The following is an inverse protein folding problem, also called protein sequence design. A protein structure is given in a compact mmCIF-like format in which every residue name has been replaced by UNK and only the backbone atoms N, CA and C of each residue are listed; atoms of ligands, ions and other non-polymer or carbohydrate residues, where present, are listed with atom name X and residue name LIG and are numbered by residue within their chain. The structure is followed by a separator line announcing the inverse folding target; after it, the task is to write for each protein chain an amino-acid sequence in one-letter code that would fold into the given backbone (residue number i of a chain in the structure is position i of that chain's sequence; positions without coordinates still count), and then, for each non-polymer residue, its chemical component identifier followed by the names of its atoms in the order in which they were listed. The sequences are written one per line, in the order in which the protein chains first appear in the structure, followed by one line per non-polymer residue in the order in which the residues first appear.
data_IF_704376812228
#
_entry.id   IF_704376812228
#
_cell.length_a   1.000
_cell.length_b   1.000
_cell.length_c   1.000
_cell.angle_alpha   90.00
_cell.angle_beta   90.00
_cell.angle_gamma   90.00
#
_symmetry.space_group_name_H-M   'P 1'
#
loop_
_entity.id
_entity.type
_entity.pdbx_description
1 polymer ?
#
# COMPACT_ATOMS: atom_id res chain seq x y z
N UNK A 1 -83.29 4.20 7.13
CA UNK A 1 -82.41 3.79 5.60
C UNK A 1 -81.04 4.38 5.85
N UNK A 2 -79.69 3.45 6.28
CA UNK A 2 -78.49 3.56 5.85
C UNK A 2 -77.54 2.23 6.04
N UNK A 3 -77.37 1.30 5.61
CA UNK A 3 -76.66 0.34 6.26
C UNK A 3 -75.31 0.71 6.09
N UNK A 4 -74.23 0.56 7.27
CA UNK A 4 -72.98 0.55 7.76
C UNK A 4 -72.23 -1.00 6.87
N UNK A 5 -71.59 -1.05 6.30
CA UNK A 5 -70.78 -2.15 5.53
C UNK A 5 -69.80 -2.50 7.07
N UNK A 6 -69.75 -3.98 7.04
CA UNK A 6 -68.39 -4.38 7.51
C UNK A 6 -66.99 -4.33 7.24
N UNK A 7 -65.76 -4.09 7.38
CA UNK A 7 -64.84 -4.20 7.41
C UNK A 7 -64.03 -5.28 7.50
N UNK A 8 -63.25 -5.97 6.07
CA UNK A 8 -62.57 -7.33 6.12
C UNK A 8 -60.99 -6.92 7.02
N UNK A 9 -61.09 -8.09 7.33
CA UNK A 9 -59.69 -8.68 8.46
C UNK A 9 -58.84 -9.38 7.39
N UNK A 10 -57.82 -7.61 7.82
CA UNK A 10 -56.32 -7.70 7.28
C UNK A 10 -55.31 -8.61 8.27
N UNK A 11 -54.60 -9.94 7.55
CA UNK A 11 -53.85 -10.76 7.96
C UNK A 11 -52.57 -9.99 8.84
N UNK A 12 -52.06 -10.17 9.37
CA UNK A 12 -50.55 -9.73 9.88
C UNK A 12 -49.58 -11.08 9.51
N UNK A 13 -49.27 -10.67 8.64
CA UNK A 13 -47.99 -11.77 7.84
C UNK A 13 -46.97 -11.51 8.44
N UNK A 14 -45.86 -12.64 9.12
CA UNK A 14 -44.93 -12.38 9.87
C UNK A 14 -43.71 -11.69 9.26
N UNK A 15 -42.90 -10.55 9.87
CA UNK A 15 -41.80 -9.52 9.80
C UNK A 15 -40.78 -10.17 10.95
N UNK A 16 -39.94 -10.96 10.05
CA UNK A 16 -38.62 -11.38 9.60
C UNK A 16 -37.39 -11.36 8.67
N UNK A 17 -36.40 -10.88 8.82
CA UNK A 17 -35.29 -10.61 7.90
C UNK A 17 -35.43 -9.76 7.10
N UNK A 18 -34.62 -8.04 7.67
CA UNK A 18 -33.55 -7.76 6.69
C UNK A 18 -32.76 -6.98 7.48
N UNK A 19 -31.98 -7.26 8.57
CA UNK A 19 -30.71 -5.76 8.45
C UNK A 19 -29.42 -6.45 8.13
N UNK A 20 -29.57 -6.57 6.37
CA UNK A 20 -28.15 -6.71 5.48
C UNK A 20 -27.86 -4.94 5.92
N UNK A 21 -26.72 -4.89 6.75
CA UNK A 21 -25.49 -3.97 6.61
C UNK A 21 -25.21 -4.04 5.30
N UNK A 22 -25.01 -2.71 4.20
CA UNK A 22 -24.78 -2.49 3.15
C UNK A 22 -23.17 -2.24 3.58
N UNK A 23 -22.50 -3.26 3.10
CA UNK A 23 -20.84 -3.46 3.15
C UNK A 23 -20.55 -2.13 2.09
N UNK A 24 -19.91 -0.81 2.32
CA UNK A 24 -19.98 0.28 0.82
C UNK A 24 -18.42 -1.11 0.86
N UNK A 25 -18.11 -1.09 -0.99
CA UNK A 25 -17.30 -1.68 -1.94
C UNK A 25 -16.70 -0.32 -2.08
N UNK A 26 -14.92 -0.33 -2.41
CA UNK A 26 -14.89 1.11 -3.20
C UNK A 26 -15.53 1.58 -4.14
N UNK A 27 -16.94 1.22 -4.43
CA UNK A 27 -17.57 1.99 -5.65
C UNK A 27 -18.89 2.56 -5.58
N UNK A 28 -18.71 2.94 -4.22
CA UNK A 28 -19.91 4.03 -4.07
C UNK A 28 -19.06 5.54 -4.01
N UNK A 29 -18.69 5.53 -5.23
CA UNK A 29 -18.55 7.07 -6.34
C UNK A 29 -19.46 7.09 -6.68
N UNK A 30 -20.40 8.40 -7.16
CA UNK A 30 -20.83 8.11 -8.26
C UNK A 30 -19.84 8.42 -9.53
N UNK A 31 -20.30 7.18 -10.81
CA UNK A 31 -19.11 6.77 -11.30
C UNK A 31 -18.76 7.88 -12.31
N UNK A 32 -17.73 7.94 -11.64
CA UNK A 32 -17.33 8.98 -12.49
C UNK A 32 -16.00 8.10 -13.30
N UNK A 33 -16.91 7.94 -14.82
CA UNK A 33 -16.58 7.36 -15.89
C UNK A 33 -15.29 7.51 -16.00
N UNK A 34 -14.08 6.71 -15.08
CA UNK A 34 -12.64 6.93 -15.75
C UNK A 34 -12.45 6.21 -17.15
N UNK A 35 -12.27 7.01 -17.87
CA UNK A 35 -11.88 6.83 -19.01
C UNK A 35 -10.52 5.87 -18.80
N UNK A 36 -10.17 4.77 -19.03
CA UNK A 36 -8.88 4.10 -18.80
C UNK A 36 -8.11 4.40 -20.02
N UNK A 37 -6.85 5.44 -20.13
CA UNK A 37 -6.48 5.93 -21.15
C UNK A 37 -6.28 4.65 -22.18
N UNK A 38 -5.82 4.41 -23.76
CA UNK A 38 -5.43 3.59 -24.65
C UNK A 38 -4.17 2.73 -23.59
N UNK A 39 -3.36 3.66 -23.65
CA UNK A 39 -2.17 3.03 -23.01
C UNK A 39 -1.81 2.13 -22.00
N UNK A 40 -2.87 2.28 -20.72
CA UNK A 40 -3.42 1.14 -19.69
C UNK A 40 -3.67 0.59 -19.76
N UNK A 41 -4.70 0.30 -20.56
CA UNK A 41 -5.23 -1.13 -21.31
C UNK A 41 -4.69 -1.76 -22.26
N UNK A 42 -3.50 -1.31 -23.10
CA UNK A 42 -2.89 -1.89 -23.82
C UNK A 42 -1.79 -2.60 -22.56
N UNK A 43 -1.19 -1.25 -21.96
CA UNK A 43 -0.63 -2.14 -20.53
C UNK A 43 -1.01 -3.33 -19.64
N UNK A 44 -2.20 -2.91 -19.10
CA UNK A 44 -2.87 -4.24 -18.58
C UNK A 44 -2.87 -5.66 -19.06
N UNK A 45 -2.94 -5.49 -20.26
CA UNK A 45 -3.54 -7.31 -21.58
C UNK A 45 -1.74 -7.41 -21.32
N UNK A 46 -0.95 -6.54 -21.67
CA UNK A 46 0.80 -7.12 -21.41
C UNK A 46 1.09 -7.58 -19.89
N UNK A 47 0.64 -7.17 -19.33
CA UNK A 47 1.02 -7.48 -18.32
C UNK A 47 0.25 -8.79 -17.37
N UNK A 48 -1.18 -8.91 -17.69
CA UNK A 48 -1.87 -10.27 -17.61
C UNK A 48 -1.41 -11.38 -18.13
N UNK A 49 -0.83 -11.04 -19.84
CA UNK A 49 -0.24 -11.96 -20.67
C UNK A 49 1.25 -12.53 -20.08
N UNK A 50 2.12 -11.55 -19.40
CA UNK A 50 3.46 -12.22 -19.01
C UNK A 50 3.00 -12.97 -18.05
N UNK A 51 2.24 -12.61 -16.75
CA UNK A 51 1.59 -12.89 -15.75
C UNK A 51 1.50 -14.49 -16.20
N UNK A 52 0.29 -14.59 -17.00
CA UNK A 52 0.31 -15.92 -17.53
C UNK A 52 1.28 -16.96 -18.01
N UNK A 53 2.07 -16.33 -18.56
CA UNK A 53 3.05 -17.04 -19.08
C UNK A 53 4.34 -17.02 -17.99
N UNK A 54 4.69 -16.67 -17.06
CA UNK A 54 5.26 -16.57 -15.99
C UNK A 54 6.19 -16.14 -16.59
N UNK A 55 6.43 -15.27 -17.36
CA UNK A 55 7.47 -13.88 -17.79
C UNK A 55 7.60 -13.26 -17.43
N UNK A 56 8.74 -13.72 -16.03
CA UNK A 56 9.61 -12.47 -15.14
C UNK A 56 10.42 -11.51 -16.04
N UNK A 57 10.62 -11.66 -16.87
CA UNK A 57 11.75 -10.45 -17.76
C UNK A 57 10.67 -9.64 -18.19
N UNK A 58 9.98 -10.20 -18.99
CA UNK A 58 8.67 -9.38 -19.26
C UNK A 58 8.06 -8.14 -18.15
N UNK A 59 7.81 -8.97 -16.88
CA UNK A 59 7.41 -8.32 -15.75
C UNK A 59 8.16 -7.09 -15.59
N UNK A 60 9.46 -7.76 -15.37
CA UNK A 60 10.15 -6.66 -14.95
C UNK A 60 10.53 -5.55 -15.71
N UNK A 61 10.36 -5.57 -17.24
CA UNK A 61 10.52 -5.21 -18.13
C UNK A 61 9.49 -3.65 -18.14
N UNK A 62 8.18 -4.39 -18.49
CA UNK A 62 6.72 -3.54 -17.93
C UNK A 62 6.96 -3.07 -16.59
N UNK A 63 7.25 -3.08 -15.63
CA UNK A 63 7.35 -2.75 -14.64
C UNK A 63 8.38 -1.25 -14.25
N UNK A 64 9.40 -1.41 -15.09
CA UNK A 64 10.26 -0.16 -15.90
C UNK A 64 9.75 0.95 -15.77
N UNK A 65 8.85 1.13 -16.52
CA UNK A 65 8.66 1.72 -18.16
C UNK A 65 7.45 3.04 -17.71
N UNK A 66 7.22 4.34 -17.79
CA UNK A 66 6.17 4.90 -17.14
C UNK A 66 4.66 4.76 -17.07
N UNK A 67 4.53 4.76 -16.03
CA UNK A 67 3.25 4.15 -15.45
C UNK A 67 3.10 2.34 -15.06
N UNK A 68 4.30 2.08 -15.40
CA UNK A 68 4.54 0.88 -14.34
C UNK A 68 3.78 -0.21 -14.84
N UNK A 69 3.36 -1.15 -13.97
CA UNK A 69 2.48 -2.14 -14.08
C UNK A 69 0.87 -1.64 -15.11
N UNK A 70 0.27 -0.54 -14.79
CA UNK A 70 -0.81 0.31 -15.31
C UNK A 70 -1.38 0.33 -14.12
N UNK A 71 -3.08 -0.43 -14.25
CA UNK A 71 -4.18 -0.20 -13.35
C UNK A 71 -3.52 -1.35 -11.57
N UNK A 72 -4.30 -0.52 -10.80
CA UNK A 72 -4.14 -1.50 -10.09
C UNK A 72 -4.65 -2.80 -10.07
N UNK A 73 -5.61 -3.29 -11.09
CA UNK A 73 -5.54 -4.71 -11.50
C UNK A 73 -4.66 -5.90 -12.02
N UNK A 74 -4.16 -4.94 -12.76
CA UNK A 74 -2.63 -5.67 -13.29
C UNK A 74 -1.78 -5.45 -12.26
N UNK A 75 -1.13 -4.54 -11.32
CA UNK A 75 -0.81 -4.44 -10.29
C UNK A 75 -0.54 -5.88 -9.53
N UNK A 76 -1.83 -6.12 -9.03
CA UNK A 76 -1.90 -7.30 -8.06
C UNK A 76 -1.93 -8.16 -8.93
N UNK A 77 -2.23 -8.82 -10.04
CA UNK A 77 -2.09 -9.84 -10.56
C UNK A 77 -0.70 -9.96 -10.64
N UNK A 78 0.38 -9.04 -11.48
CA UNK A 78 2.04 -9.02 -11.45
C UNK A 78 2.17 -9.37 -9.79
N UNK A 79 1.73 -8.65 -8.67
CA UNK A 79 2.25 -8.84 -7.02
C UNK A 79 2.19 -10.38 -6.53
N UNK A 80 0.51 -11.13 -7.00
CA UNK A 80 0.54 -12.21 -6.58
C UNK A 80 1.65 -13.21 -7.38
N UNK A 81 1.92 -13.29 -8.60
CA UNK A 81 2.50 -14.08 -9.54
C UNK A 81 4.01 -14.02 -9.10
N UNK A 82 4.62 -13.01 -8.43
CA UNK A 82 6.09 -13.23 -7.70
C UNK A 82 5.78 -13.69 -6.04
N UNK A 83 4.59 -13.09 -5.42
CA UNK A 83 4.13 -13.70 -4.33
C UNK A 83 4.46 -15.35 -4.29
N UNK A 84 3.75 -16.06 -4.95
CA UNK A 84 3.64 -17.52 -4.93
C UNK A 84 4.62 -17.98 -5.65
N UNK A 85 5.65 -18.14 -4.72
CA UNK A 85 6.78 -19.04 -5.13
C UNK A 85 5.94 -20.32 -5.17
N UNK A 86 6.19 -21.25 -5.92
CA UNK A 86 5.76 -22.53 -5.68
C UNK A 86 6.82 -23.27 -4.70
N UNK A 87 6.52 -23.99 -3.37
CA UNK A 87 7.39 -23.70 -2.47
C UNK A 87 7.17 -25.33 -2.77
N UNK A 88 8.46 -25.17 -3.22
CA UNK A 88 9.06 -26.99 -4.08
C UNK A 88 9.79 -27.70 -2.58
N UNK A 89 9.17 -27.12 -1.53
CA UNK A 89 10.05 -27.59 -0.10
C UNK A 89 9.40 -28.26 0.69
N UNK A 90 7.88 -28.29 0.07
CA UNK A 90 6.52 -29.56 0.31
C UNK A 90 7.07 -30.63 -0.31
N UNK A 91 7.53 -30.96 -0.54
CA UNK A 91 7.64 -32.59 -1.00
C UNK A 91 8.48 -33.34 -0.28
N UNK A 92 8.72 -33.26 0.78
CA UNK A 92 9.76 -33.56 1.91
C UNK A 92 9.61 -33.23 3.51
N UNK A 93 8.04 -32.85 3.51
CA UNK A 93 7.58 -32.71 4.90
C UNK A 93 6.41 -34.41 5.13
N UNK A 94 7.35 -34.95 5.73
CA UNK A 94 6.56 -36.26 6.15
C UNK A 94 5.43 -36.24 6.94
N UNK A 95 4.48 -37.02 6.68
CA UNK A 95 2.77 -37.04 6.82
C UNK A 95 3.08 -37.43 8.37
N UNK A 96 3.17 -36.44 9.23
CA UNK A 96 2.23 -36.74 10.59
C UNK A 96 2.87 -35.20 11.51
N UNK A 97 2.16 -33.63 11.25
CA UNK A 97 1.69 -32.79 12.71
C UNK A 97 0.24 -32.55 12.05
N UNK A 98 -0.92 -32.73 12.55
CA UNK A 98 -2.04 -32.21 12.75
C UNK A 98 -1.75 -30.63 12.68
N UNK A 99 -2.85 -30.19 12.61
CA UNK A 99 -2.42 -28.41 12.59
C UNK A 99 -2.40 -28.01 14.31
N UNK A 100 -1.06 -27.88 14.65
CA UNK A 100 -0.91 -27.76 15.84
C UNK A 100 -0.62 -25.95 15.79
N UNK A 101 -2.19 -25.61 15.96
CA UNK A 101 -1.89 -23.39 16.45
C UNK A 101 -0.35 -23.33 16.75
N UNK A 102 0.01 -22.85 16.02
CA UNK A 102 1.73 -21.78 16.59
C UNK A 102 1.33 -20.89 17.10
N UNK A 103 1.09 -20.64 18.49
CA UNK A 103 0.89 -19.40 19.17
C UNK A 103 2.51 -19.01 18.98
N UNK A 104 2.16 -17.83 18.24
CA UNK A 104 3.22 -16.93 18.31
C UNK A 104 3.47 -15.90 19.56
N UNK A 105 4.30 -15.81 20.08
CA UNK A 105 4.84 -14.79 21.14
C UNK A 105 4.44 -13.06 20.87
N UNK A 106 4.18 -12.21 21.36
CA UNK A 106 4.33 -11.10 21.23
C UNK A 106 5.47 -10.50 21.20
N UNK A 107 5.16 -9.93 20.14
CA UNK A 107 6.33 -8.76 20.16
C UNK A 107 7.08 -7.69 20.43
N UNK A 108 8.05 -7.12 20.81
CA UNK A 108 8.78 -6.35 21.99
C UNK A 108 7.72 -4.79 20.98
N UNK A 109 8.05 -4.48 19.84
CA UNK A 109 7.52 -3.52 19.25
C UNK A 109 6.29 -3.37 19.09
N UNK A 110 5.08 -4.44 19.28
CA UNK A 110 4.05 -4.01 19.19
C UNK A 110 3.16 -3.46 19.54
N UNK A 111 3.77 -2.47 20.72
CA UNK A 111 2.94 -1.03 20.93
C UNK A 111 3.74 0.07 20.27
N UNK A 112 4.69 -0.04 19.63
CA UNK A 112 4.90 1.13 18.80
C UNK A 112 4.13 1.38 17.26
N UNK A 113 3.82 -0.16 17.16
CA UNK A 113 3.04 -0.92 15.83
C UNK A 113 1.88 0.17 15.94
N UNK A 114 1.10 -0.01 16.96
CA UNK A 114 0.15 0.41 17.13
C UNK A 114 -0.12 2.13 17.22
N UNK A 115 0.82 2.15 18.12
CA UNK A 115 1.05 3.78 17.87
C UNK A 115 1.44 4.44 16.41
N UNK A 116 2.16 3.73 15.52
CA UNK A 116 2.22 4.26 14.14
C UNK A 116 0.82 4.22 13.39
N UNK A 117 0.00 2.85 13.46
CA UNK A 117 -0.91 2.78 12.10
C UNK A 117 -2.16 3.71 13.01
N UNK A 118 -2.35 3.91 14.24
CA UNK A 118 -3.17 4.90 14.79
C UNK A 118 -3.46 6.11 14.03
N UNK A 119 -2.03 6.69 13.27
CA UNK A 119 -1.93 7.92 12.44
C UNK A 119 -1.89 7.41 11.22
N UNK A 120 -2.42 6.01 10.59
CA UNK A 120 -2.14 5.40 9.49
C UNK A 120 -3.52 6.35 8.17
N UNK A 121 -3.53 5.94 7.46
CA UNK A 121 -4.91 6.71 6.54
C UNK A 121 -5.46 8.33 6.71
N UNK A 122 -4.99 9.11 7.14
CA UNK A 122 -5.03 10.47 7.13
C UNK A 122 -5.69 11.13 5.81
N UNK A 123 -4.27 10.33 5.01
CA UNK A 123 -4.59 11.19 3.21
C UNK A 123 -5.26 10.72 2.74
N UNK A 124 -5.22 9.03 2.56
CA UNK A 124 -5.65 8.18 1.24
C UNK A 124 -5.94 6.75 2.71
N UNK A 125 -7.54 6.20 1.62
CA UNK A 125 -8.38 7.04 0.66
C UNK A 125 -9.22 7.65 1.13
N UNK A 126 -9.48 8.73 0.85
CA UNK A 126 -10.52 9.59 0.70
C UNK A 126 -12.23 9.19 1.05
N UNK A 127 -12.63 10.08 1.62
CA UNK A 127 -14.12 9.58 1.78
C UNK A 127 -14.82 8.26 2.93
N UNK A 128 -13.58 7.83 3.40
CA UNK A 128 -13.99 6.73 4.25
C UNK A 128 -14.72 7.11 5.67
N UNK A 129 -15.66 6.42 5.74
CA UNK A 129 -16.24 6.59 7.52
C UNK A 129 -15.49 6.36 8.52
N UNK A 130 -15.56 7.13 9.73
CA UNK A 130 -14.44 6.64 10.64
C UNK A 130 -14.49 5.42 10.87
N UNK A 131 -15.55 4.50 10.95
CA UNK A 131 -15.70 3.39 11.77
C UNK A 131 -14.91 2.05 10.21
N UNK A 132 -14.73 2.53 8.97
CA UNK A 132 -14.14 2.07 8.01
C UNK A 132 -12.60 2.39 8.15
N UNK A 133 -12.48 3.38 8.55
CA UNK A 133 -10.78 3.62 9.07
C UNK A 133 -10.05 3.23 10.28
N UNK A 134 -11.09 3.34 11.15
CA UNK A 134 -10.55 2.17 12.66
C UNK A 134 -10.62 0.72 12.01
N UNK A 135 -10.90 -0.38 11.42
CA UNK A 135 -11.35 -1.29 10.62
C UNK A 135 -9.72 -1.34 10.33
N UNK A 136 -9.24 -0.48 8.95
CA UNK A 136 -8.15 -0.63 8.48
C UNK A 136 -7.06 -0.37 9.39
N UNK A 137 -7.12 0.40 10.38
CA UNK A 137 -5.79 0.83 11.16
C UNK A 137 -5.66 -0.76 11.80
N UNK A 138 -6.55 -1.33 12.07
CA UNK A 138 -6.58 -2.51 13.16
C UNK A 138 -6.18 -3.58 11.87
N UNK A 139 -6.51 -3.98 10.88
CA UNK A 139 -5.64 -4.60 9.50
C UNK A 139 -4.49 -4.25 9.45
N UNK A 140 -3.79 -2.95 9.36
CA UNK A 140 -2.36 -2.62 8.92
C UNK A 140 -1.73 -3.21 10.30
N UNK A 141 -2.21 -3.00 11.81
CA UNK A 141 -1.75 -3.29 12.62
C UNK A 141 -1.24 -5.25 13.10
N UNK A 142 -2.36 -5.69 12.48
CA UNK A 142 -2.64 -7.26 12.58
C UNK A 142 -1.74 -8.10 11.86
N UNK A 143 -1.29 -7.09 10.28
CA UNK A 143 -0.42 -7.63 9.32
C UNK A 143 0.87 -7.59 9.81
N UNK A 144 1.09 -6.01 10.39
CA UNK A 144 2.82 -5.74 10.61
C UNK A 144 3.00 -6.78 11.62
N UNK A 145 2.01 -6.53 13.05
CA UNK A 145 2.61 -7.72 13.87
C UNK A 145 2.79 -8.92 14.00
N UNK A 146 1.88 -9.68 12.88
CA UNK A 146 2.12 -11.21 12.21
C UNK A 146 3.47 -11.24 11.97
N UNK A 147 4.19 -10.25 10.79
CA UNK A 147 5.06 -10.60 10.19
C UNK A 147 6.66 -10.93 11.39
N UNK A 148 6.57 -9.23 12.50
CA UNK A 148 7.13 -9.62 13.40
C UNK A 148 7.33 -10.69 14.27
N UNK A 149 6.04 -11.32 14.79
CA UNK A 149 5.64 -12.57 15.14
C UNK A 149 6.59 -13.86 14.76
N UNK A 150 6.31 -13.99 13.27
CA UNK A 150 6.47 -15.23 12.73
C UNK A 150 8.75 -14.66 12.89
N UNK A 151 9.15 -12.94 12.76
CA UNK A 151 10.63 -13.16 12.67
C UNK A 151 11.11 -12.01 14.05
N UNK A 152 10.92 -12.68 15.21
CA UNK A 152 11.30 -12.02 16.15
C UNK A 152 12.45 -11.48 16.63
N UNK A 153 13.30 -11.38 15.60
CA UNK A 153 15.01 -10.79 15.58
C UNK A 153 14.85 -9.32 14.76
N UNK A 154 13.33 -9.34 14.20
CA UNK A 154 13.33 -8.04 13.05
C UNK A 154 12.70 -6.92 14.21
N UNK A 155 13.89 -5.69 14.33
CA UNK A 155 13.11 -4.52 15.57
C UNK A 155 11.98 -3.72 14.17
N UNK A 156 11.11 -3.23 14.55
CA UNK A 156 10.44 -2.66 13.75
C UNK A 156 11.06 -0.88 14.04
N UNK A 157 10.42 -0.44 12.52
CA UNK A 157 11.15 1.14 12.55
C UNK A 157 10.09 1.69 12.03
N UNK A 158 10.32 3.11 12.65
CA UNK A 158 9.09 4.23 12.19
C UNK A 158 8.82 4.67 10.70
N UNK A 159 8.08 4.21 9.92
CA UNK A 159 7.46 4.26 8.93
C UNK A 159 7.45 2.95 7.78
N UNK A 160 7.81 1.33 8.62
CA UNK A 160 7.41 0.72 8.19
C UNK A 160 5.87 0.51 7.65
N UNK A 161 4.76 1.41 8.64
CA UNK A 161 3.21 1.36 8.49
C UNK A 161 2.92 2.07 7.53
N UNK A 162 3.76 3.02 6.73
CA UNK A 162 3.69 3.47 5.10
C UNK A 162 4.09 2.50 4.25
N UNK A 163 4.99 1.78 4.22
CA UNK A 163 4.87 0.63 3.04
C UNK A 163 4.19 -0.15 3.57
N UNK A 164 3.62 -1.16 4.81
CA UNK A 164 2.51 -1.77 3.81
C UNK A 164 1.33 -1.56 4.22
N UNK A 165 0.96 0.22 4.43
CA UNK A 165 -0.46 0.76 3.71
C UNK A 165 -0.31 0.70 2.23
N UNK A 166 0.74 0.76 1.20
CA UNK A 166 1.22 1.04 0.10
C UNK A 166 0.59 -0.32 -0.38
N UNK A 167 1.29 -1.51 -0.06
CA UNK A 167 0.64 -2.72 -0.29
C UNK A 167 -0.60 -3.66 0.19
N UNK A 168 -1.19 -2.76 1.77
CA UNK A 168 -2.25 -3.13 1.39
C UNK A 168 -3.58 -2.84 0.76
N UNK A 169 -3.05 -1.67 0.34
CA UNK A 169 -4.22 -0.68 -0.52
C UNK A 169 -4.13 -1.26 -1.59
N UNK A 170 -2.73 -1.89 -1.70
CA UNK A 170 -2.15 -2.42 -3.47
C UNK A 170 -3.03 -3.59 -3.74
N UNK A 171 -3.22 -4.56 -2.70
CA UNK A 171 -3.00 -5.91 -2.85
C UNK A 171 -4.17 -6.60 -2.54
N UNK A 172 -5.04 -6.00 -1.46
CA UNK A 172 -6.56 -5.99 -0.99
C UNK A 172 -7.87 -5.93 -2.47
N UNK A 173 -8.92 -6.64 -2.43
CA UNK A 173 -9.89 -5.99 -3.49
C UNK A 173 -10.60 -4.50 -2.76
N UNK A 174 -11.33 -5.60 -1.59
CA UNK A 174 -11.49 -4.54 -0.37
C UNK A 174 -10.82 -4.49 0.51
N UNK A 175 -11.28 -2.83 1.09
CA UNK A 175 -10.65 -2.26 2.67
C UNK A 175 -11.98 -1.72 2.65
N UNK A 176 -12.11 -1.85 4.38
CA UNK A 176 -11.54 -2.76 5.17
C UNK A 176 -11.57 -4.12 4.79
N UNK A 177 -10.65 -4.87 5.37
CA UNK A 177 -10.62 -6.64 5.35
C UNK A 177 -11.95 -6.83 5.92
N UNK A 178 -12.68 -7.90 5.10
CA UNK A 178 -13.93 -8.34 5.60
C UNK A 178 -13.87 -9.19 7.11
N UNK A 179 -14.71 -8.77 7.96
CA UNK A 179 -15.42 -9.54 9.35
C UNK A 179 -15.28 -10.79 8.74
N UNK A 180 -15.38 -11.52 7.97
CA UNK A 180 -16.30 -13.09 7.48
C UNK A 180 -15.51 -12.78 6.09
N UNK A 181 -14.32 -13.53 5.81
CA UNK A 181 -13.67 -13.54 4.43
C UNK A 181 -14.15 -14.55 4.00
N UNK A 182 -14.22 -14.99 2.35
CA UNK A 182 -14.39 -16.08 1.66
C UNK A 182 -12.99 -16.71 1.67
N UNK A 183 -12.77 -17.18 0.91
CA UNK A 183 -11.66 -17.95 0.53
C UNK A 183 -10.59 -17.32 -0.29
N UNK A 184 -11.05 -16.00 -1.25
CA UNK A 184 -10.21 -15.45 -2.13
C UNK A 184 -9.69 -14.24 -1.14
N UNK A 185 -10.39 -13.88 -0.12
CA UNK A 185 -9.98 -12.82 0.62
C UNK A 185 -8.98 -13.46 1.34
N UNK A 186 -9.21 -14.37 2.22
CA UNK A 186 -7.85 -15.31 2.83
C UNK A 186 -6.63 -15.13 1.64
N UNK A 187 -6.89 -15.76 0.64
CA UNK A 187 -5.85 -15.86 -0.15
C UNK A 187 -4.91 -14.42 -0.65
N UNK A 188 -5.89 -13.33 -0.81
CA UNK A 188 -5.85 -12.00 -0.62
C UNK A 188 -4.63 -11.80 0.38
N UNK A 189 -4.99 -11.90 1.89
CA UNK A 189 -4.31 -11.77 2.81
C UNK A 189 -2.84 -12.34 3.19
N UNK A 190 -3.11 -13.66 2.56
CA UNK A 190 -1.88 -14.57 2.61
C UNK A 190 -0.80 -14.03 1.90
N UNK A 191 -1.66 -13.45 0.44
CA UNK A 191 -0.28 -12.84 -0.27
C UNK A 191 -0.06 -11.59 0.23
N UNK A 192 -0.61 -10.62 0.80
CA UNK A 192 -0.27 -9.86 1.47
C UNK A 192 0.72 -9.85 2.38
N UNK A 193 0.62 -10.62 3.46
CA UNK A 193 1.78 -11.14 4.56
C UNK A 193 2.80 -11.67 3.88
N UNK A 194 2.88 -12.46 2.81
CA UNK A 194 4.05 -12.65 2.32
C UNK A 194 4.72 -11.79 1.70
N UNK A 195 4.23 -10.98 1.10
CA UNK A 195 4.78 -9.71 0.23
C UNK A 195 5.35 -8.90 1.60
N UNK A 196 4.34 -8.12 2.42
CA UNK A 196 5.39 -7.51 3.63
C UNK A 196 6.25 -8.41 4.12
N UNK A 197 6.57 -9.88 4.57
CA UNK A 197 7.65 -10.56 4.85
C UNK A 197 8.85 -10.39 3.95
N UNK A 198 8.60 -10.37 2.44
CA UNK A 198 9.55 -10.41 1.82
C UNK A 198 10.46 -8.86 1.75
N UNK A 199 9.71 -7.66 1.79
CA UNK A 199 10.03 -6.26 2.15
C UNK A 199 10.73 -6.36 3.10
N UNK A 200 9.93 -7.00 4.63
CA UNK A 200 10.42 -6.45 5.65
C UNK A 200 12.59 -7.42 5.54
N UNK A 201 12.06 -8.76 5.04
CA UNK A 201 13.37 -9.13 4.80
C UNK A 201 14.59 -9.40 3.97
N UNK A 202 14.29 -8.62 3.01
CA UNK A 202 14.84 -8.70 1.57
C UNK A 202 15.18 -7.28 1.33
N UNK A 203 14.58 -6.08 1.70
CA UNK A 203 14.46 -4.79 0.94
C UNK A 203 14.94 -3.83 2.58
N UNK A 204 13.90 -3.75 3.42
CA UNK A 204 13.71 -2.53 4.25
C UNK A 204 14.69 -3.55 5.55
N UNK A 205 15.07 -4.83 5.61
CA UNK A 205 15.99 -5.60 6.13
C UNK A 205 17.36 -4.75 7.23
N UNK A 206 18.21 -4.15 6.66
CA UNK A 206 19.29 -3.28 7.09
C UNK A 206 18.51 -1.95 7.71
N UNK A 207 17.05 -1.73 8.06
CA UNK A 207 16.69 -0.75 8.50
C UNK A 207 15.90 -1.67 10.24
N UNK A 208 15.98 -2.62 10.16
CA UNK A 208 15.39 -3.48 10.96
C UNK A 208 16.16 -4.45 12.03
N UNK A 209 17.65 -3.96 12.01
CA UNK A 209 18.48 -4.63 13.30
C UNK A 209 18.32 -3.58 14.21
N UNK A 210 19.15 -4.08 15.17
CA UNK A 210 19.44 -3.74 16.77
C UNK A 210 20.06 -2.53 16.59
N UNK A 211 20.21 -1.95 15.77
CA UNK A 211 20.83 -0.13 15.49
C UNK A 211 20.93 0.39 14.37
N UNK A 212 20.97 1.56 13.82
CA UNK A 212 21.54 2.23 12.70
C UNK A 212 22.80 1.85 11.73
N UNK A 213 23.45 1.18 12.21
CA UNK A 213 24.25 1.00 11.77
C UNK A 213 24.68 0.40 9.86
N UNK A 214 23.40 -0.46 9.77
CA UNK A 214 23.81 -0.76 7.87
C UNK A 214 23.08 0.41 7.62
N UNK A 215 22.12 1.10 8.00
CA UNK A 215 21.36 2.26 7.54
C UNK A 215 22.48 3.41 7.15
N UNK A 216 23.40 3.18 7.99
CA UNK A 216 24.65 4.62 8.13
C UNK A 216 25.49 3.92 6.82
N UNK A 217 25.89 2.81 6.76
CA UNK A 217 26.26 2.16 5.41
C UNK A 217 25.89 2.83 4.49
N UNK A 218 23.98 2.29 3.89
CA UNK A 218 23.72 2.89 2.99
C UNK A 218 23.90 4.64 2.50
N UNK A 219 23.40 5.24 3.35
CA UNK A 219 24.17 6.59 3.68
C UNK A 219 25.27 7.25 2.85
N UNK A 220 26.51 6.51 3.55
CA UNK A 220 27.74 6.39 3.02
C UNK A 220 27.65 6.20 1.42
N UNK A 221 27.29 4.94 1.29
CA UNK A 221 27.05 4.82 -0.68
C UNK A 221 26.39 5.94 -1.21
N UNK A 222 24.68 5.89 -0.98
CA UNK A 222 24.44 7.23 -1.07
C UNK A 222 25.47 9.21 -1.74
N UNK A 223 26.10 9.43 -0.69
CA UNK A 223 26.93 10.44 -0.75
C UNK A 223 28.35 9.88 -1.91
N UNK A 224 28.61 9.10 -2.02
CA UNK A 224 29.83 8.36 -2.86
C UNK A 224 29.42 8.22 -3.99
N UNK A 225 28.27 7.75 -4.28
CA UNK A 225 27.40 8.00 -5.39
C UNK A 225 27.06 9.53 -5.88
N UNK A 226 26.51 10.44 -5.40
CA UNK A 226 26.71 11.34 -5.97
C UNK A 226 27.23 12.21 -5.69
N UNK A 227 29.03 11.81 -5.03
CA UNK A 227 30.15 12.67 -5.65
C UNK A 227 30.20 12.15 -6.81
N UNK A 228 30.06 10.78 -7.24
CA UNK A 228 30.29 10.65 -8.92
C UNK A 228 29.79 11.04 -9.86
N UNK A 229 28.21 11.41 -9.34
CA UNK A 229 27.09 11.17 -10.50
C UNK A 229 26.79 13.01 -10.74
N UNK A 230 27.02 13.40 -9.43
CA UNK A 230 26.73 15.04 -9.36
C UNK A 230 28.07 15.57 -8.83
N UNK A 231 28.95 15.95 -8.90
CA UNK A 231 29.74 16.27 -7.83
C UNK A 231 29.58 17.58 -7.19
N UNK A 232 28.58 18.65 -7.78
CA UNK A 232 28.48 19.73 -7.26
C UNK A 232 27.16 19.78 -6.03
N UNK A 233 25.99 18.66 -6.77
CA UNK A 233 25.42 18.89 -5.83
C UNK A 233 25.88 18.28 -4.03
N UNK A 234 26.95 17.07 -4.67
CA UNK A 234 27.48 16.76 -3.65
C UNK A 234 28.16 17.79 -2.21
N UNK A 235 29.05 18.71 -3.28
CA UNK A 235 29.58 19.97 -2.49
C UNK A 235 29.07 20.90 -1.70
N UNK A 236 27.59 20.90 -2.25
CA UNK A 236 26.03 21.54 -1.49
C UNK A 236 26.06 20.88 -0.77
N UNK A 237 25.55 19.87 -0.68
CA UNK A 237 25.50 18.28 0.65
C UNK A 237 26.31 18.49 1.36
N UNK A 238 27.71 18.70 1.28
CA UNK A 238 28.81 18.27 2.24
C UNK A 238 29.29 19.69 2.97
N UNK A 239 28.52 20.95 2.43
CA UNK A 239 28.77 22.18 3.09
C UNK A 239 27.66 22.18 4.09
N UNK A 240 28.22 22.17 5.53
CA UNK A 240 27.49 23.00 6.51
C UNK A 240 27.20 24.40 6.61
N UNK A 241 27.39 24.59 5.59
CA UNK A 241 27.12 26.64 5.37
C UNK A 241 26.11 26.86 4.91
N UNK A 242 25.24 27.64 5.86
CA UNK A 242 23.51 28.42 5.56
C UNK A 242 24.20 29.68 4.57
N UNK A 243 25.29 29.86 4.29
CA UNK A 243 25.23 30.97 2.95
C UNK A 243 25.34 30.65 1.61
N UNK A 244 25.78 29.01 1.78
CA UNK A 244 25.61 28.80 0.29
C UNK A 244 24.22 27.98 -0.24
N UNK A 245 23.08 27.47 0.94
CA UNK A 245 22.24 26.97 0.88
C UNK A 245 21.54 28.69 0.49
N UNK A 246 21.39 29.40 1.38
CA UNK A 246 20.61 30.89 1.11
C UNK A 246 21.26 31.35 -0.61
N UNK A 247 22.13 31.45 -1.18
CA UNK A 247 22.63 31.92 -2.14
C UNK A 247 22.45 31.34 -3.16
N UNK A 248 21.44 29.82 -2.86
CA UNK A 248 21.47 29.11 -4.12
C UNK A 248 19.68 28.61 -4.04
N UNK A 249 18.72 29.41 -3.36
CA UNK A 249 18.02 29.51 -2.62
C UNK A 249 17.46 30.84 -2.98
N UNK A 250 17.97 31.41 -3.14
CA UNK A 250 18.08 33.16 -3.35
C UNK A 250 17.85 33.29 -4.59
N UNK A 251 16.15 33.50 -5.66
CA UNK A 251 16.25 33.59 -6.84
C UNK A 251 17.16 34.85 -7.42
N UNK A 252 17.99 35.28 -8.47
CA UNK A 252 19.28 35.91 -8.55
C UNK A 252 18.41 37.16 -8.93
N UNK A 253 18.53 38.26 -8.41
CA UNK A 253 18.10 39.69 -8.71
C UNK A 253 18.01 40.16 -9.90
N UNK A 254 18.48 39.28 -10.70
CA UNK A 254 18.71 39.16 -12.37
C UNK A 254 17.35 38.47 -12.88
N UNK A 255 16.68 37.77 -12.37
CA UNK A 255 15.74 36.59 -13.01
C UNK A 255 14.83 37.53 -12.61
N UNK A 256 14.56 38.69 -11.25
CA UNK A 256 13.32 39.25 -11.01
C UNK A 256 12.97 40.25 -12.17
N UNK A 257 14.22 40.89 -12.36
CA UNK A 257 14.11 42.06 -13.61
C UNK A 257 13.24 41.31 -15.29
N UNK A 258 13.29 40.37 -15.37
CA UNK A 258 12.88 39.38 -16.53
C UNK A 258 11.41 38.95 -16.26
N UNK A 259 10.91 38.71 -14.77
CA UNK A 259 9.07 38.96 -14.60
C UNK A 259 8.71 40.29 -14.63
N UNK A 260 9.36 41.19 -14.50
CA UNK A 260 8.30 42.64 -14.70
C UNK A 260 8.63 43.20 -16.23
N UNK A 261 9.45 42.81 -16.71
CA UNK A 261 9.17 43.52 -18.22
C UNK A 261 8.05 42.41 -19.48
N UNK A 262 7.70 41.35 -19.29
CA UNK A 262 6.88 40.83 -19.54
C UNK A 262 5.46 41.22 -19.34
N UNK A 263 5.50 41.56 -18.56
CA UNK A 263 3.86 41.67 -17.83
C UNK A 263 3.51 43.13 -17.58
N UNK A 264 4.16 44.11 -18.32
CA UNK A 264 4.23 45.52 -19.01
C UNK A 264 4.24 45.55 -20.51
N UNK A 265 3.96 44.31 -21.06
CA UNK A 265 4.16 44.65 -22.38
C UNK A 265 2.32 43.97 -23.12
N UNK A 266 2.06 43.45 -22.59
CA UNK A 266 0.47 42.73 -22.58
C UNK A 266 -0.86 44.08 -22.18
N UNK A 267 -0.38 45.22 -22.09
CA UNK A 267 -1.20 46.33 -21.66
C UNK A 267 -1.10 47.30 -22.37
N UNK A 268 -0.89 47.35 -23.88
CA UNK A 268 -1.16 48.41 -24.62
C UNK A 268 -1.43 47.89 -25.92
#
# INVERSE_FOLDING_TARGET
MSAVRPAEPQTPVLLNEKLALDSPSLEDEKPVVRITPAWERERDAAVLKAVEAHDEEELRRLSSQPGGFGSRTARRAACRARGSTPDKTADNASTDTASASVVFTPHADEGQVLLDTRRAFVAYPRGISGGSKAAMQEDLQALICSVLQQHPRLSYFQGLHDIATVLYLTLLRSVPYPAQPGEEEKREWDTLTQATKIVCLYRVRDAMGAGLGPMMGMLRLLRRLLAKADPELYRLSSTPDAALLRAILDPDPLLARHRHTVSRAAHL
#
